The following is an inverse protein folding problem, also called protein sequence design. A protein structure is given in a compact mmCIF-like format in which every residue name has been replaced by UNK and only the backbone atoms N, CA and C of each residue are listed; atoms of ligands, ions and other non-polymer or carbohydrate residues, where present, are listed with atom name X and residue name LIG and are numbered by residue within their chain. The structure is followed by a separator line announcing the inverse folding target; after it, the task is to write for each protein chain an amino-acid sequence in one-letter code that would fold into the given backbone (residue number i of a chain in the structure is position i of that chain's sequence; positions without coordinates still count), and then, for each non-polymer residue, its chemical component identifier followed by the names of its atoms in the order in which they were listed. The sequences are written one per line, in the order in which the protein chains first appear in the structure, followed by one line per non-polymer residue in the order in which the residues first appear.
data_IF_799470716905
#
_entry.id   IF_799470716905
#
_cell.length_a   1.000
_cell.length_b   1.000
_cell.length_c   1.000
_cell.angle_alpha   90.00
_cell.angle_beta   90.00
_cell.angle_gamma   90.00
#
_symmetry.space_group_name_H-M   'P 1'
#
loop_
_entity.id
_entity.type
_entity.pdbx_description
1 polymer ?
#
# COMPACT_ATOMS: atom_id res chain seq x y z
N UNK A 1 -8.12 14.84 28.08
CA UNK A 1 -7.47 14.23 27.90
C UNK A 1 -6.11 14.98 29.12
N UNK A 2 -5.67 15.71 28.85
CA UNK A 2 -4.43 16.26 29.76
C UNK A 2 -5.31 16.88 31.24
N UNK A 3 -6.40 17.30 31.11
CA UNK A 3 -7.37 17.88 32.41
C UNK A 3 -7.42 16.27 33.37
N UNK A 4 -8.12 15.28 32.62
CA UNK A 4 -8.22 13.87 33.08
C UNK A 4 -6.84 13.90 33.82
N UNK A 5 -6.16 13.58 33.19
CA UNK A 5 -4.52 13.02 33.52
C UNK A 5 -4.23 14.02 35.01
N UNK A 6 -4.42 15.13 35.26
CA UNK A 6 -4.45 15.69 36.67
C UNK A 6 -5.28 16.04 37.67
N UNK A 7 -6.73 14.96 37.33
CA UNK A 7 -7.51 15.27 38.37
C UNK A 7 -8.19 16.41 38.47
N UNK A 8 -8.33 17.03 37.61
CA UNK A 8 -8.81 19.20 37.16
C UNK A 8 -10.42 18.76 36.85
N UNK A 9 -11.25 19.30 37.18
CA UNK A 9 -12.48 19.04 36.61
C UNK A 9 -12.70 21.15 35.76
N UNK A 10 -14.07 21.56 34.77
CA UNK A 10 -13.80 22.42 34.04
C UNK A 10 -14.02 23.99 35.46
N UNK A 11 -14.40 23.14 36.57
CA UNK A 11 -14.89 24.45 37.53
C UNK A 11 -13.71 25.33 38.24
N UNK A 12 -12.65 24.60 38.07
CA UNK A 12 -11.21 24.78 38.97
C UNK A 12 -10.31 26.05 38.37
N UNK A 13 -11.32 26.22 36.80
CA UNK A 13 -11.00 27.39 36.17
C UNK A 13 -9.39 27.61 36.04
N UNK A 14 -8.77 26.59 35.78
CA UNK A 14 -7.19 26.72 35.31
C UNK A 14 -6.84 27.00 33.92
N UNK A 15 -6.52 27.72 33.93
CA UNK A 15 -5.78 28.25 32.42
C UNK A 15 -4.94 26.84 31.73
N UNK A 16 -5.50 26.59 30.21
CA UNK A 16 -4.71 25.91 29.46
C UNK A 16 -3.16 25.53 29.47
N UNK A 17 -2.67 26.91 29.68
CA UNK A 17 -1.11 26.91 29.66
C UNK A 17 -0.63 26.35 30.83
N UNK A 18 -1.20 26.95 31.76
CA UNK A 18 -0.79 25.80 33.29
C UNK A 18 -0.87 24.35 33.54
N UNK A 19 -2.13 23.50 32.55
CA UNK A 19 -2.34 22.13 32.16
C UNK A 19 -0.99 21.91 31.37
N UNK A 20 -0.75 22.47 30.53
CA UNK A 20 0.26 22.11 29.95
C UNK A 20 1.51 22.57 30.39
N UNK A 21 2.03 22.83 31.07
CA UNK A 21 3.32 23.27 32.10
C UNK A 21 3.19 22.15 33.03
N UNK A 22 2.10 21.29 33.96
CA UNK A 22 1.77 20.57 34.81
C UNK A 22 2.10 19.23 33.99
N UNK A 23 1.53 19.04 33.06
CA UNK A 23 1.53 17.62 31.92
C UNK A 23 2.91 17.44 31.45
N UNK A 24 3.16 17.91 30.80
CA UNK A 24 4.33 18.70 29.87
C UNK A 24 3.77 17.76 28.85
N UNK A 25 2.59 17.12 28.22
CA UNK A 25 2.54 16.37 27.25
C UNK A 25 2.67 17.21 25.94
N UNK A 26 2.98 18.58 25.57
CA UNK A 26 2.95 18.96 24.43
C UNK A 26 4.40 18.61 23.84
N UNK A 27 5.21 17.96 24.84
CA UNK A 27 6.14 17.39 23.98
C UNK A 27 6.31 16.27 22.93
N UNK A 28 4.75 15.08 23.54
CA UNK A 28 4.63 14.07 22.23
C UNK A 28 4.43 14.29 20.96
N UNK A 29 3.59 15.18 20.71
CA UNK A 29 3.54 15.68 19.47
C UNK A 29 4.60 16.14 18.14
N UNK A 30 5.50 16.71 19.27
CA UNK A 30 6.34 17.44 19.10
C UNK A 30 8.13 16.30 18.82
N UNK A 31 7.75 15.68 19.77
CA UNK A 31 8.62 14.43 19.45
C UNK A 31 8.63 13.66 18.38
N UNK A 32 6.99 13.50 18.08
CA UNK A 32 6.89 12.15 17.29
C UNK A 32 7.22 12.98 15.57
N UNK A 33 7.36 14.72 15.38
CA UNK A 33 7.71 15.45 14.53
C UNK A 33 8.83 15.30 14.25
N UNK A 34 9.99 15.26 15.68
CA UNK A 34 11.15 15.85 15.70
C UNK A 34 11.61 14.04 14.99
N UNK A 35 11.60 13.06 15.66
CA UNK A 35 11.60 11.68 15.29
C UNK A 35 11.37 11.24 14.16
N UNK A 36 9.97 11.79 13.31
CA UNK A 36 9.56 11.64 12.03
C UNK A 36 11.14 12.31 10.39
N UNK A 37 11.02 14.05 11.25
CA UNK A 37 12.09 14.75 10.89
C UNK A 37 13.60 14.11 10.82
N UNK A 38 14.04 13.55 12.19
CA UNK A 38 15.03 12.74 12.24
C UNK A 38 15.66 11.31 11.33
N UNK A 39 14.36 10.82 11.52
CA UNK A 39 14.50 9.87 10.63
C UNK A 39 14.30 10.06 8.65
N UNK A 40 13.58 11.01 8.37
CA UNK A 40 13.85 11.30 6.94
C UNK A 40 15.09 12.46 7.09
N UNK A 41 15.84 12.88 7.89
CA UNK A 41 17.22 13.28 7.78
C UNK A 41 18.40 12.26 7.60
N UNK A 42 18.01 10.88 8.66
CA UNK A 42 18.60 10.13 8.89
C UNK A 42 18.72 9.46 7.42
N UNK A 43 17.77 8.94 6.38
CA UNK A 43 17.71 8.32 4.94
C UNK A 43 18.28 9.20 4.33
N UNK A 44 17.98 10.17 4.45
CA UNK A 44 18.68 11.73 3.42
C UNK A 44 20.05 11.57 3.41
N UNK A 45 20.78 11.40 5.00
CA UNK A 45 21.79 11.52 4.69
C UNK A 45 23.17 9.54 4.09
N UNK A 46 21.92 8.44 4.54
CA UNK A 46 22.34 7.54 3.83
C UNK A 46 23.14 7.35 2.54
N UNK A 47 24.27 7.24 2.17
CA UNK A 47 24.75 7.17 0.84
C UNK A 47 25.04 5.24 0.88
N UNK A 48 24.82 4.81 2.13
CA UNK A 48 25.10 3.00 1.44
C UNK A 48 23.84 2.56 0.80
N UNK A 49 23.14 2.86 -0.49
CA UNK A 49 22.43 2.49 -1.27
C UNK A 49 21.05 1.43 -0.96
N UNK A 50 20.73 1.81 0.21
CA UNK A 50 19.73 1.18 1.03
C UNK A 50 18.58 1.38 0.11
N UNK A 51 17.69 -0.01 0.19
CA UNK A 51 16.46 0.05 -0.42
C UNK A 51 15.51 1.69 0.00
N UNK A 52 15.61 2.16 1.27
CA UNK A 52 14.90 3.59 1.77
C UNK A 52 15.45 4.71 0.80
N UNK A 53 16.88 5.56 0.19
CA UNK A 53 16.78 5.79 -0.50
C UNK A 53 16.56 5.93 -1.72
N UNK A 54 16.63 4.80 -2.73
CA UNK A 54 15.98 4.22 -3.88
C UNK A 54 14.28 4.31 -3.98
N UNK A 55 13.54 4.11 -2.72
CA UNK A 55 12.18 4.69 -2.86
C UNK A 55 11.86 5.85 -3.00
N UNK A 56 12.74 6.64 -1.85
CA UNK A 56 12.54 8.47 -2.25
C UNK A 56 12.85 8.91 -3.42
N UNK A 57 13.98 8.28 -4.20
CA UNK A 57 14.54 9.22 -5.01
C UNK A 57 13.89 8.62 -6.91
N UNK A 58 12.95 7.36 -6.53
CA UNK A 58 12.05 6.45 -7.40
C UNK A 58 11.12 7.81 -8.22
N UNK A 59 11.62 7.83 -9.84
CA UNK A 59 10.98 8.54 -10.72
C UNK A 59 10.46 7.95 -11.28
N UNK A 60 8.85 7.73 -11.73
CA UNK A 60 8.64 6.76 -12.49
C UNK A 60 9.33 6.95 -14.10
N UNK A 61 9.83 6.11 -14.91
CA UNK A 61 10.68 6.01 -16.57
C UNK A 61 9.60 6.71 -16.77
N UNK A 62 9.84 7.66 -18.26
CA UNK A 62 8.84 8.15 -18.44
C UNK A 62 8.94 6.74 -19.76
N UNK A 63 7.60 6.21 -20.27
CA UNK A 63 7.40 5.16 -21.28
C UNK A 63 8.27 5.53 -22.52
N UNK A 64 8.65 4.82 -23.54
CA UNK A 64 9.14 4.93 -24.58
C UNK A 64 8.87 5.39 -25.68
N UNK A 65 8.53 6.77 -25.68
CA UNK A 65 7.29 7.30 -26.51
C UNK A 65 7.28 8.83 -26.04
N UNK A 66 7.03 9.50 -25.15
CA UNK A 66 7.38 10.31 -24.62
C UNK A 66 8.35 11.62 -24.69
N UNK A 67 8.94 12.00 -25.42
CA UNK A 67 9.93 13.14 -25.46
C UNK A 67 9.56 14.48 -25.11
N UNK A 68 10.15 14.61 -23.79
CA UNK A 68 9.85 16.10 -23.42
C UNK A 68 10.72 17.18 -23.59
N UNK A 69 10.73 17.56 -24.88
CA UNK A 69 12.05 18.03 -25.57
C UNK A 69 12.31 19.64 -24.49
N UNK A 70 13.04 19.44 -23.33
CA UNK A 70 13.89 20.97 -22.67
C UNK A 70 14.60 21.40 -23.34
N UNK A 71 15.27 22.42 -24.61
CA UNK A 71 16.16 22.58 -25.34
C UNK A 71 16.55 23.37 -24.04
N UNK A 72 17.90 23.78 -24.89
CA UNK A 72 19.30 24.94 -23.85
C UNK A 72 19.54 24.00 -22.66
N UNK A 73 21.05 24.49 -22.23
CA UNK A 73 22.05 24.93 -22.80
C UNK A 73 23.26 24.20 -21.65
N UNK A 74 24.35 23.43 -22.05
CA UNK A 74 25.22 23.20 -22.74
C UNK A 74 26.30 21.95 -22.15
N UNK A 75 27.34 22.00 -23.05
CA UNK A 75 27.47 21.56 -24.28
C UNK A 75 28.77 20.40 -24.76
N UNK A 76 29.61 21.12 -25.24
CA UNK A 76 31.05 20.03 -25.87
C UNK A 76 30.87 18.78 -26.37
N UNK A 77 30.04 18.24 -27.06
CA UNK A 77 31.05 17.03 -28.17
C UNK A 77 31.94 16.12 -27.51
N UNK A 78 32.45 15.18 -28.72
CA UNK A 78 31.40 14.40 -29.51
C UNK A 78 31.89 12.89 -28.94
N UNK A 79 30.48 11.88 -29.42
CA UNK A 79 30.86 10.56 -29.07
C UNK A 79 32.29 9.67 -30.28
N UNK A 80 32.84 9.14 -30.24
CA UNK A 80 33.90 8.76 -31.14
C UNK A 80 33.44 6.79 -31.37
N UNK A 81 34.00 6.10 -32.66
CA UNK A 81 33.61 5.13 -33.27
C UNK A 81 32.48 4.13 -33.51
N UNK A 82 30.93 5.16 -33.45
CA UNK A 82 30.21 4.30 -34.18
C UNK A 82 29.50 4.45 -35.37
N UNK A 83 29.94 5.46 -35.72
CA UNK A 83 29.59 6.42 -37.05
C UNK A 83 30.98 6.58 -38.38
N UNK A 84 31.06 5.53 -38.05
CA UNK A 84 32.76 5.38 -39.15
C UNK A 84 32.86 4.43 -40.24
N UNK A 85 31.57 3.25 -40.20
CA UNK A 85 31.52 1.89 -41.00
C UNK A 85 31.02 2.14 -41.65
N UNK A 86 29.83 2.91 -42.23
CA UNK A 86 28.87 3.28 -43.28
C UNK A 86 28.93 4.18 -44.20
N UNK A 87 30.59 4.55 -44.63
CA UNK A 87 30.61 5.26 -45.33
C UNK A 87 32.11 4.86 -46.27
N UNK A 88 32.20 3.30 -46.38
CA UNK A 88 33.05 2.98 -47.32
C UNK A 88 33.16 1.62 -47.88
N UNK A 89 31.80 1.53 -48.70
CA UNK A 89 31.02 0.54 -49.74
C UNK A 89 30.87 1.37 -50.84
N UNK A 90 31.36 2.14 -51.49
CA UNK A 90 30.97 2.54 -52.84
C UNK A 90 32.39 3.11 -53.29
N UNK A 91 32.31 2.58 -55.07
CA UNK A 91 33.40 2.55 -55.22
C UNK A 91 34.79 1.18 -54.94
N UNK A 92 34.74 0.28 -55.27
CA UNK A 92 35.47 -0.83 -56.04
C UNK A 92 34.96 -1.45 -56.97
N UNK A 93 36.00 -1.66 -57.85
CA UNK A 93 35.99 -1.65 -59.51
C UNK A 93 35.78 -3.18 -59.70
N UNK A 94 34.71 -3.49 -60.49
CA UNK A 94 34.85 -4.66 -60.70
C UNK A 94 35.88 -4.90 -61.67
N UNK A 95 36.91 -5.87 -61.53
CA UNK A 95 37.68 -7.42 -62.46
C UNK A 95 38.25 -8.75 -61.55
N UNK A 96 37.83 -9.49 -62.24
CA UNK A 96 38.74 -10.68 -62.14
C UNK A 96 39.27 -10.97 -61.00
N UNK A 97 38.34 -11.66 -60.10
CA UNK A 97 39.41 -12.99 -59.16
C UNK A 97 38.41 -13.99 -59.18
N UNK A 98 38.85 -14.94 -59.65
CA UNK A 98 37.93 -16.58 -59.50
C UNK A 98 38.14 -17.23 -58.17
N UNK A 99 36.60 -16.75 -57.73
CA UNK A 99 36.75 -17.58 -55.86
C UNK A 99 35.73 -18.59 -55.71
N UNK A 100 36.16 -19.67 -55.83
CA UNK A 100 35.08 -20.33 -54.71
C UNK A 100 35.08 -20.81 -53.37
N UNK A 101 35.19 -19.67 -52.58
CA UNK A 101 35.52 -19.49 -51.39
C UNK A 101 34.69 -18.62 -50.76
N UNK A 102 33.90 -17.88 -51.32
CA UNK A 102 32.83 -16.83 -50.72
C UNK A 102 31.56 -17.38 -50.26
N UNK A 103 31.67 -18.81 -50.23
CA UNK A 103 30.47 -19.85 -50.08
C UNK A 103 30.72 -20.38 -48.40
N UNK A 104 31.52 -20.22 -47.95
CA UNK A 104 32.05 -20.96 -46.51
C UNK A 104 32.00 -19.75 -45.70
N UNK A 105 32.22 -18.44 -45.80
CA UNK A 105 32.07 -17.36 -44.71
C UNK A 105 30.50 -16.82 -44.54
N UNK A 106 29.97 -16.83 -45.71
CA UNK A 106 28.52 -16.80 -46.02
C UNK A 106 27.65 -17.46 -45.33
N UNK A 107 28.24 -19.08 -45.00
CA UNK A 107 27.41 -20.05 -43.79
C UNK A 107 27.70 -20.11 -42.48
N UNK A 108 29.06 -19.21 -42.41
CA UNK A 108 29.84 -19.02 -41.14
C UNK A 108 28.84 -18.07 -40.53
N UNK A 109 28.73 -16.84 -41.62
CA UNK A 109 28.20 -15.53 -40.92
C UNK A 109 26.58 -15.64 -40.60
N UNK A 110 25.80 -16.40 -41.41
CA UNK A 110 24.50 -17.07 -41.27
C UNK A 110 24.37 -18.08 -39.75
N UNK A 111 25.56 -18.45 -39.38
CA UNK A 111 25.39 -19.58 -38.55
C UNK A 111 25.63 -18.63 -37.13
N UNK A 112 26.95 -17.93 -37.11
CA UNK A 112 26.87 -16.91 -36.00
C UNK A 112 25.52 -15.64 -36.12
N UNK A 113 24.92 -15.82 -36.79
CA UNK A 113 23.66 -14.59 -36.53
C UNK A 113 22.54 -15.83 -36.13
N UNK A 114 22.25 -16.94 -36.49
CA UNK A 114 21.05 -17.69 -36.15
C UNK A 114 21.38 -18.00 -34.60
N UNK A 115 23.11 -18.59 -34.37
CA UNK A 115 23.15 -18.39 -32.69
C UNK A 115 23.22 -17.55 -31.60
N UNK A 116 23.06 -16.49 -32.65
CA UNK A 116 22.89 -14.98 -31.45
C UNK A 116 21.33 -14.73 -31.18
N UNK A 117 20.42 -15.38 -32.42
CA UNK A 117 19.29 -15.35 -32.32
C UNK A 117 18.74 -16.43 -31.13
N UNK A 118 19.00 -17.44 -31.15
CA UNK A 118 18.96 -18.57 -30.30
C UNK A 118 19.15 -18.51 -28.99
N UNK A 119 20.38 -17.55 -28.34
CA UNK A 119 20.81 -16.92 -27.44
C UNK A 119 19.74 -16.04 -26.67
N UNK A 120 19.22 -15.25 -27.58
CA UNK A 120 18.65 -13.68 -27.46
C UNK A 120 17.42 -14.71 -27.04
N UNK A 121 16.61 -15.64 -28.08
CA UNK A 121 14.88 -16.02 -27.82
C UNK A 121 15.39 -16.94 -26.67
N UNK A 122 16.37 -17.64 -25.99
CA UNK A 122 16.26 -18.48 -24.61
C UNK A 122 16.53 -17.29 -23.66
N UNK A 123 17.31 -16.42 -23.92
CA UNK A 123 17.18 -15.63 -22.19
C UNK A 123 15.98 -14.76 -21.91
N UNK A 124 15.27 -14.57 -23.38
CA UNK A 124 14.09 -13.42 -23.40
C UNK A 124 13.06 -14.92 -22.62
N UNK A 125 12.94 -16.42 -22.93
CA UNK A 125 12.15 -17.44 -22.32
C UNK A 125 12.28 -17.25 -20.84
N UNK A 126 14.07 -17.31 -20.17
CA UNK A 126 14.15 -17.47 -19.06
C UNK A 126 13.95 -16.22 -18.37
N UNK A 127 13.72 -14.81 -19.24
CA UNK A 127 13.54 -13.63 -18.08
C UNK A 127 11.82 -13.47 -18.13
N UNK A 128 11.00 -14.35 -19.11
CA UNK A 128 9.62 -14.24 -18.89
C UNK A 128 9.28 -15.38 -17.73
N UNK A 129 10.35 -16.07 -17.68
CA UNK A 129 9.76 -17.58 -16.59
C UNK A 129 9.89 -17.01 -15.40
N UNK A 130 11.42 -16.40 -14.92
CA UNK A 130 11.52 -16.03 -13.64
C UNK A 130 10.58 -14.36 -12.95
N UNK A 131 10.19 -13.70 -14.34
CA UNK A 131 8.93 -12.60 -14.06
C UNK A 131 7.62 -13.65 -13.11
N UNK A 132 7.02 -14.73 -14.08
CA UNK A 132 6.10 -15.49 -14.05
C UNK A 132 6.52 -15.85 -12.25
N UNK A 133 7.28 -16.20 -12.12
CA UNK A 133 7.78 -17.19 -10.50
C UNK A 133 7.71 -15.84 -9.66
N UNK A 134 8.58 -14.77 -10.53
CA UNK A 134 8.18 -13.31 -9.09
C UNK A 134 7.28 -12.96 -8.64
N UNK A 135 6.21 -12.70 -9.88
CA UNK A 135 4.54 -12.27 -9.73
C UNK A 135 3.66 -13.48 -8.72
N UNK A 136 4.27 -14.74 -9.14
CA UNK A 136 3.58 -15.69 -8.21
C UNK A 136 4.06 -15.68 -6.82
N UNK A 137 5.13 -15.31 -6.72
CA UNK A 137 5.79 -15.35 -5.07
C UNK A 137 5.65 -14.12 -4.42
N UNK A 138 5.06 -13.18 -4.74
CA UNK A 138 4.55 -11.49 -4.73
C UNK A 138 3.10 -12.17 -4.38
N UNK A 139 2.35 -12.74 -4.97
CA UNK A 139 0.82 -13.00 -4.98
C UNK A 139 0.64 -13.71 -3.84
N UNK A 140 1.65 -14.92 -3.80
CA UNK A 140 1.43 -15.75 -2.50
C UNK A 140 1.65 -14.76 -1.19
N UNK A 141 2.51 -14.28 -0.95
CA UNK A 141 3.06 -13.50 0.21
C UNK A 141 1.97 -12.15 0.63
N UNK A 142 0.96 -11.97 -0.39
CA UNK A 142 0.33 -11.01 -0.81
C UNK A 142 -1.16 -11.30 -0.33
N UNK A 143 -1.09 -12.43 -0.96
CA UNK A 143 -2.43 -13.08 -0.62
C UNK A 143 -3.56 -12.72 0.24
N UNK A 144 -3.78 -12.65 1.09
CA UNK A 144 -4.39 -12.06 2.08
C UNK A 144 -4.75 -10.89 2.24
N UNK A 145 -3.96 -9.59 1.67
CA UNK A 145 -4.52 -8.37 1.07
C UNK A 145 -5.09 -8.21 -0.27
N UNK A 146 -4.72 -9.37 -1.05
CA UNK A 146 -5.56 -9.59 -2.31
C UNK A 146 -6.86 -9.99 -2.54
N UNK A 147 -6.88 -11.09 -1.27
CA UNK A 147 -8.25 -11.66 -1.12
C UNK A 147 -9.00 -10.29 0.10
N UNK A 148 -8.43 -9.83 0.51
CA UNK A 148 -9.49 -8.50 1.13
C UNK A 148 -9.77 -7.00 0.11
N UNK A 149 -8.75 -7.01 -0.35
CA UNK A 149 -8.97 -6.42 -1.70
C UNK A 149 -10.68 -7.04 -2.29
N UNK A 150 -10.45 -8.37 -3.49
CA UNK A 150 -11.50 -8.93 -3.50
C UNK A 150 -12.41 -8.99 -3.53
N UNK A 151 -12.37 -9.01 -2.22
CA UNK A 151 -13.91 -8.50 -1.00
C UNK A 151 -14.25 -7.41 -0.97
N UNK A 152 -13.72 -6.64 -1.96
CA UNK A 152 -14.04 -5.22 -1.63
C UNK A 152 -14.73 -4.81 -3.24
N UNK A 153 -14.75 -5.72 -4.02
CA UNK A 153 -14.54 -5.64 -5.72
C UNK A 153 -13.30 -5.44 -6.34
N UNK A 154 -12.41 -5.14 -5.48
CA UNK A 154 -11.10 -4.72 -6.65
C UNK A 154 -10.21 -5.80 -6.73
N UNK A 155 -10.09 -6.36 -7.96
CA UNK A 155 -9.04 -7.19 -8.40
C UNK A 155 -7.82 -6.62 -10.00
N UNK A 156 -7.08 -6.41 -9.44
CA UNK A 156 -6.28 -6.59 -10.63
C UNK A 156 -6.23 -7.06 -11.91
N UNK A 157 -5.95 -8.34 -11.68
CA UNK A 157 -6.51 -8.89 -13.16
C UNK A 157 -7.52 -8.65 -13.98
N UNK A 158 -7.53 -8.60 -15.38
CA UNK A 158 -7.96 -8.85 -16.48
C UNK A 158 -9.23 -9.66 -16.38
N UNK A 159 -10.67 -9.59 -16.54
CA UNK A 159 -11.99 -10.36 -16.05
C UNK A 159 -11.71 -11.57 -17.29
N UNK A 160 -11.81 -12.91 -16.82
CA UNK A 160 -12.17 -14.00 -17.97
C UNK A 160 -12.87 -14.13 -18.85
N UNK A 161 -14.40 -13.45 -18.30
CA UNK A 161 -15.22 -14.09 -18.87
C UNK A 161 -15.76 -12.46 -18.31
N UNK A 162 -17.18 -11.99 -19.62
CA UNK A 162 -18.12 -10.93 -18.71
C UNK A 162 -19.12 -11.10 -17.35
N UNK A 163 -18.91 -11.93 -17.34
CA UNK A 163 -20.03 -12.52 -16.15
C UNK A 163 -19.28 -11.94 -14.85
N UNK A 164 -17.99 -12.48 -14.68
CA UNK A 164 -17.15 -12.42 -13.95
C UNK A 164 -16.72 -10.97 -13.23
N UNK A 165 -17.13 -9.70 -14.77
CA UNK A 165 -16.60 -8.68 -15.04
C UNK A 165 -17.82 -8.09 -14.02
N UNK A 166 -18.72 -8.38 -14.53
CA UNK A 166 -19.99 -8.04 -14.07
C UNK A 166 -20.27 -7.93 -12.28
N UNK A 167 -20.01 -9.39 -11.93
CA UNK A 167 -20.20 -9.80 -10.86
C UNK A 167 -19.06 -8.70 -9.40
N UNK A 168 -17.70 -8.99 -10.26
CA UNK A 168 -16.88 -7.87 -9.62
C UNK A 168 -17.41 -6.69 -9.53
N UNK A 169 -17.63 -5.77 -10.53
CA UNK A 169 -18.55 -4.53 -10.51
C UNK A 169 -19.92 -4.75 -9.37
N UNK A 170 -20.68 -5.48 -9.44
CA UNK A 170 -21.96 -5.59 -8.38
C UNK A 170 -21.00 -5.56 -7.23
N UNK A 171 -20.01 -6.32 -6.95
CA UNK A 171 -19.63 -6.42 -5.40
C UNK A 171 -18.91 -5.08 -4.88
N UNK A 172 -18.42 -4.35 -6.42
CA UNK A 172 -18.01 -2.81 -5.55
C UNK A 172 -19.14 -2.29 -5.23
N UNK A 173 -19.89 -2.31 -6.38
CA UNK A 173 -20.97 -1.31 -6.07
C UNK A 173 -22.04 -1.37 -4.80
N UNK A 174 -22.13 -2.52 -4.53
CA UNK A 174 -22.54 -3.08 -2.99
C UNK A 174 -21.52 -2.80 -1.69
N UNK A 175 -20.82 -3.10 -1.96
CA UNK A 175 -19.47 -2.59 -0.70
C UNK A 175 -19.80 -0.68 -0.68
N UNK A 176 -19.52 -0.52 -2.14
CA UNK A 176 -19.55 1.18 -2.00
C UNK A 176 -20.76 1.88 -1.13
N UNK A 177 -21.94 0.94 -1.98
CA UNK A 177 -23.19 1.65 -1.36
C UNK A 177 -23.48 1.08 0.14
N UNK A 178 -23.24 0.11 1.01
CA UNK A 178 -22.67 -0.25 2.13
C UNK A 178 -22.33 0.65 3.33
N UNK A 179 -20.98 1.11 2.74
CA UNK A 179 -20.30 2.12 3.10
C UNK A 179 -20.81 3.37 3.23
N UNK A 180 -21.37 3.65 2.14
CA UNK A 180 -21.67 5.29 2.25
C UNK A 180 -23.38 5.14 2.61
N UNK A 181 -24.09 4.34 3.29
CA UNK A 181 -25.05 4.15 3.99
C UNK A 181 -24.94 3.61 5.51
N UNK A 182 -23.72 3.29 5.99
CA UNK A 182 -23.16 3.27 7.14
C UNK A 182 -22.65 4.99 7.52
N UNK A 183 -21.75 5.55 6.42
CA UNK A 183 -21.45 6.90 7.17
C UNK A 183 -22.60 7.56 6.98
N UNK A 184 -23.71 7.64 6.39
CA UNK A 184 -24.82 8.72 6.62
C UNK A 184 -25.71 7.91 7.46
N UNK A 185 -25.77 6.67 8.25
CA UNK A 185 -26.39 6.73 9.19
C UNK A 185 -26.11 7.30 10.40
N UNK A 186 -24.05 7.22 10.70
CA UNK A 186 -23.29 7.94 11.68
C UNK A 186 -23.43 9.64 11.58
N UNK A 187 -23.46 9.67 10.38
CA UNK A 187 -24.03 11.29 10.23
C UNK A 187 -25.40 11.45 10.68
N UNK A 188 -26.52 11.16 10.41
CA UNK A 188 -27.89 11.38 10.60
C UNK A 188 -28.21 11.01 12.24
N UNK A 189 -27.46 10.04 13.13
CA UNK A 189 -27.32 10.19 14.17
C UNK A 189 -26.42 10.85 14.96
N UNK A 190 -25.30 11.79 14.55
CA UNK A 190 -24.91 12.60 15.27
C UNK A 190 -25.82 14.31 14.94
N UNK A 191 -26.88 14.40 13.62
CA UNK A 191 -27.29 15.30 13.79
C UNK A 191 -28.79 15.50 14.58
N UNK A 192 -29.11 14.02 14.40
CA UNK A 192 -29.97 13.77 15.66
C UNK A 192 -30.17 14.08 16.97
N UNK A 193 -28.56 13.75 17.45
CA UNK A 193 -28.06 13.89 18.99
C UNK A 193 -27.93 15.49 18.87
N UNK A 194 -27.48 16.47 18.33
CA UNK A 194 -27.10 17.70 18.05
C UNK A 194 -28.32 18.20 18.28
N UNK A 195 -29.56 17.99 17.68
CA UNK A 195 -30.98 18.48 17.29
C UNK A 195 -31.47 17.95 19.01
N UNK A 196 -30.91 16.86 19.79
CA UNK A 196 -31.71 16.66 20.91
C UNK A 196 -30.84 17.53 22.02
N UNK A 197 -29.15 17.43 21.93
CA UNK A 197 -28.75 18.12 22.95
C UNK A 197 -28.02 18.96 22.54
N UNK A 198 -27.78 19.98 22.64
CA UNK A 198 -26.87 20.95 22.35
C UNK A 198 -25.28 21.59 23.20
N UNK A 199 -25.28 19.93 24.06
CA UNK A 199 -23.96 19.89 25.20
C UNK A 199 -22.78 19.70 23.98
N UNK A 200 -21.96 20.28 23.66
CA UNK A 200 -20.81 20.23 22.79
C UNK A 200 -19.94 18.94 22.92
N UNK A 201 -20.23 18.91 24.69
CA UNK A 201 -19.25 17.37 25.15
C UNK A 201 -19.86 16.39 24.98
N UNK A 202 -20.88 15.73 24.51
CA UNK A 202 -21.77 14.59 24.07
C UNK A 202 -21.44 14.91 22.90
N UNK A 203 -21.16 15.59 21.87
CA UNK A 203 -21.17 15.40 20.24
C UNK A 203 -19.72 15.14 19.88
N UNK A 204 -18.55 16.04 20.44
CA UNK A 204 -17.51 16.04 20.34
C UNK A 204 -16.62 14.35 20.12
N UNK A 205 -16.78 13.55 21.27
CA UNK A 205 -16.55 11.96 20.96
C UNK A 205 -17.13 11.50 19.50
N UNK A 206 -18.29 11.85 18.97
CA UNK A 206 -19.27 11.15 17.69
C UNK A 206 -18.53 11.42 16.54
N UNK A 207 -17.98 13.13 16.42
CA UNK A 207 -17.71 13.49 15.22
C UNK A 207 -15.97 13.16 15.18
N UNK A 208 -15.02 12.78 16.28
CA UNK A 208 -14.29 11.93 16.17
C UNK A 208 -14.16 10.84 15.85
N UNK A 209 -15.18 9.44 16.44
CA UNK A 209 -15.75 8.65 15.84
C UNK A 209 -15.79 8.35 13.82
N UNK A 210 -16.52 9.53 13.74
CA UNK A 210 -17.20 9.55 12.19
C UNK A 210 -15.93 10.27 11.48
N UNK A 211 -15.19 10.93 12.10
CA UNK A 211 -13.95 11.05 11.38
C UNK A 211 -13.07 10.00 10.81
N UNK A 212 -12.70 9.21 11.32
CA UNK A 212 -11.91 7.99 11.46
C UNK A 212 -12.59 7.04 10.28
N UNK A 213 -14.07 7.06 10.68
CA UNK A 213 -14.44 6.29 9.50
C UNK A 213 -14.46 7.10 8.08
N UNK A 214 -14.88 8.18 7.67
CA UNK A 214 -14.74 8.98 6.40
C UNK A 214 -13.02 9.04 5.91
N UNK A 215 -12.45 8.85 6.79
CA UNK A 215 -10.92 9.10 6.50
C UNK A 215 -10.44 7.40 6.02
N UNK A 216 -10.91 6.30 6.77
CA UNK A 216 -10.81 5.16 6.24
C UNK A 216 -12.05 5.15 4.95
N UNK A 217 -12.70 5.39 4.49
CA UNK A 217 -13.60 5.37 3.05
C UNK A 217 -12.42 6.28 2.50
N UNK A 218 -12.08 7.84 2.48
CA UNK A 218 -11.78 8.27 1.52
C UNK A 218 -10.12 7.67 1.09
N UNK A 219 -9.31 6.29 2.23
CA UNK A 219 -8.64 6.32 1.54
C UNK A 219 -8.87 4.90 0.83
N UNK A 220 -9.76 4.03 0.63
CA UNK A 220 -10.05 3.16 0.09
C UNK A 220 -10.93 3.69 -1.22
N UNK A 221 -11.39 4.53 -1.11
CA UNK A 221 -11.58 5.74 -2.99
C UNK A 221 -10.06 5.91 -3.32
N UNK A 222 -8.98 6.67 -2.75
CA UNK A 222 -7.84 6.74 -3.29
C UNK A 222 -7.25 5.71 -3.83
N UNK A 223 -7.16 4.84 -2.95
CA UNK A 223 -7.05 3.36 -3.79
C UNK A 223 -7.14 2.74 -4.72
N UNK A 224 -8.71 2.98 -5.25
CA UNK A 224 -9.50 3.14 -6.59
C UNK A 224 -9.33 3.64 -7.47
N UNK A 225 -8.72 5.03 -7.46
CA UNK A 225 -8.32 5.79 -8.30
C UNK A 225 -6.78 5.57 -8.54
N UNK A 226 -5.78 5.10 -8.00
CA UNK A 226 -4.91 4.76 -8.06
C UNK A 226 -4.77 3.36 -8.82
N UNK A 227 -5.70 2.41 -8.80
CA UNK A 227 -5.56 1.30 -8.58
C UNK A 227 -5.03 0.73 -10.22
N UNK A 228 -4.73 1.04 -11.14
CA UNK A 228 -3.86 1.38 -12.26
C UNK A 228 -2.28 1.28 -12.48
N UNK A 229 -2.31 2.70 -11.52
CA UNK A 229 -1.00 2.78 -10.87
C UNK A 229 -0.13 1.76 -10.38
N UNK A 230 -1.06 1.25 -9.10
CA UNK A 230 -0.38 -0.05 -8.51
C UNK A 230 -0.51 -1.33 -8.84
N UNK A 231 -1.34 -1.61 -9.99
CA UNK A 231 -0.74 -2.61 -10.91
C UNK A 231 0.34 -2.14 -11.55
N UNK A 232 0.89 -1.27 -12.14
CA UNK A 232 2.29 -1.05 -12.74
C UNK A 232 2.95 -1.06 -11.88
N UNK A 233 2.84 -0.25 -10.68
CA UNK A 233 4.20 -0.43 -9.15
C UNK A 233 4.33 -2.75 -8.80
N UNK A 234 3.38 -3.52 -9.11
CA UNK A 234 3.39 -4.61 -8.98
C UNK A 234 4.49 -4.87 -9.79
N UNK A 235 3.86 -4.45 -10.77
CA UNK A 235 4.60 -5.42 -12.52
C UNK A 235 6.08 -4.71 -12.42
N UNK A 236 6.59 -3.75 -11.99
CA UNK A 236 7.75 -3.18 -11.81
C UNK A 236 8.61 -3.61 -10.53
N UNK A 237 8.16 -4.24 -9.43
CA UNK A 237 7.96 -4.77 -8.18
C UNK A 237 9.01 -6.19 -8.56
N UNK A 238 7.94 -6.99 -9.84
CA UNK A 238 8.53 -7.97 -9.83
C UNK A 238 9.58 -8.20 -10.96
N UNK A 239 9.64 -6.94 -11.57
CA UNK A 239 11.30 -6.73 -12.48
C UNK A 239 12.13 -6.82 -11.61
N UNK A 240 12.38 -6.19 -10.51
CA UNK A 240 13.22 -6.02 -9.49
C UNK A 240 13.34 -7.13 -8.27
N UNK A 241 12.22 -7.90 -8.15
CA UNK A 241 11.81 -8.88 -7.39
C UNK A 241 13.41 -10.20 -7.07
N UNK A 242 14.26 -10.72 -6.03
CA UNK A 242 15.21 -11.26 -6.21
C UNK A 242 14.79 -12.86 -6.25
N UNK A 243 15.42 -13.26 -7.58
CA UNK A 243 14.71 -14.89 -8.30
C UNK A 243 16.17 -15.53 -8.10
N UNK A 244 16.12 -16.72 -7.18
CA UNK A 244 17.39 -17.72 -7.76
C UNK A 244 17.74 -17.94 -9.43
N UNK A 245 19.45 -18.05 -8.88
CA UNK A 245 19.81 -18.26 -8.43
C UNK A 245 20.44 -17.16 -7.38
N UNK A 246 20.25 -17.00 -6.09
CA UNK A 246 21.29 -15.94 -5.07
C UNK A 246 22.10 -16.63 -4.49
N UNK A 247 23.13 -16.07 -3.93
CA UNK A 247 23.38 -16.60 -2.72
C UNK A 247 22.98 -16.93 -1.33
N UNK A 248 23.07 -18.03 -0.37
CA UNK A 248 22.79 -18.64 0.59
C UNK A 248 21.79 -17.54 1.46
N UNK A 249 23.45 -16.64 2.10
CA UNK A 249 23.06 -15.69 2.94
C UNK A 249 21.32 -14.71 2.35
N UNK A 250 21.62 -14.80 1.39
CA UNK A 250 20.82 -13.36 0.54
C UNK A 250 19.44 -14.39 0.37
N UNK A 251 19.31 -15.53 0.09
CA UNK A 251 18.10 -16.83 -0.12
C UNK A 251 17.63 -16.70 1.69
N UNK A 252 17.96 -16.65 2.60
CA UNK A 252 17.78 -16.85 3.84
C UNK A 252 17.27 -16.14 4.11
N UNK A 253 18.01 -14.43 4.31
CA UNK A 253 17.31 -13.13 4.46
C UNK A 253 16.00 -12.90 3.92
N UNK A 254 15.97 -13.63 2.14
CA UNK A 254 14.46 -13.06 1.78
C UNK A 254 13.32 -14.19 2.78
N UNK A 255 13.91 -15.58 2.60
CA UNK A 255 13.03 -16.32 3.47
C UNK A 255 12.43 -15.86 4.98
N UNK A 256 13.35 -15.31 6.01
CA UNK A 256 13.11 -15.01 7.00
C UNK A 256 12.01 -13.51 6.75
N UNK A 257 12.60 -12.94 5.87
CA UNK A 257 11.69 -11.32 5.66
C UNK A 257 10.44 -11.55 4.91
N UNK A 258 9.88 -12.93 4.58
CA UNK A 258 8.74 -13.12 4.06
C UNK A 258 7.98 -13.74 4.97
N UNK A 259 9.23 -14.53 5.58
CA UNK A 259 8.27 -15.49 6.43
C UNK A 259 7.73 -14.50 7.81
N UNK A 260 8.31 -13.40 8.50
CA UNK A 260 7.60 -12.46 9.02
C UNK A 260 6.53 -11.61 8.61
N UNK A 261 6.77 -11.69 7.45
CA UNK A 261 6.08 -10.70 6.53
C UNK A 261 4.35 -11.26 6.31
N UNK A 262 4.36 -12.92 6.57
CA UNK A 262 2.69 -13.59 6.70
C UNK A 262 2.70 -13.96 7.67
N UNK A 263 3.69 -14.00 8.83
CA UNK A 263 3.28 -13.99 10.18
C UNK A 263 2.29 -12.45 10.42
N UNK A 264 2.65 -11.18 10.15
CA UNK A 264 2.28 -10.41 9.72
C UNK A 264 0.89 -10.04 9.95
N UNK A 265 0.56 -10.54 8.51
CA UNK A 265 -0.60 -10.52 7.77
C UNK A 265 -1.43 -11.50 8.24
N UNK A 266 -1.34 -12.74 8.76
CA UNK A 266 -1.87 -13.52 9.67
C UNK A 266 -2.44 -13.26 10.56
N UNK A 267 -1.52 -12.91 11.59
CA UNK A 267 -1.78 -11.88 13.03
C UNK A 267 -2.67 -10.84 13.01
N UNK A 268 -2.86 -9.73 11.64
CA UNK A 268 -3.77 -9.39 11.18
C UNK A 268 -4.94 -9.16 11.06
N UNK A 269 -5.07 -10.34 10.12
CA UNK A 269 -5.54 -11.15 9.64
C UNK A 269 -6.88 -11.59 10.94
N UNK A 270 -6.51 -12.26 11.79
CA UNK A 270 -7.01 -12.83 12.49
C UNK A 270 -7.40 -11.74 13.63
N UNK A 271 -6.84 -10.99 14.30
CA UNK A 271 -7.05 -9.92 14.87
C UNK A 271 -8.52 -9.29 14.38
N UNK A 272 -8.23 -8.64 13.30
CA UNK A 272 -9.75 -7.65 12.53
C UNK A 272 -10.67 -8.36 12.49
N UNK A 273 -10.64 -9.69 11.83
CA UNK A 273 -11.60 -10.59 11.19
C UNK A 273 -12.12 -11.43 11.91
N UNK A 274 -11.48 -12.28 12.98
CA UNK A 274 -11.71 -12.68 13.54
C UNK A 274 -12.00 -12.63 15.40
N UNK A 275 -10.98 -11.90 15.80
CA UNK A 275 -10.92 -11.83 17.53
C UNK A 275 -12.15 -10.50 17.25
N UNK A 276 -12.47 -9.33 17.01
CA UNK A 276 -12.85 -8.13 16.86
C UNK A 276 -14.29 -8.30 16.75
N UNK A 277 -14.73 -9.13 15.80
CA UNK A 277 -16.27 -8.99 15.99
C UNK A 277 -16.59 -10.15 17.23
N UNK A 278 -15.62 -11.11 17.62
CA UNK A 278 -16.21 -12.27 19.20
C UNK A 278 -16.43 -10.95 20.20
N UNK A 279 -15.14 -10.22 20.50
CA UNK A 279 -14.96 -9.25 21.58
C UNK A 279 -16.01 -8.36 21.40
N UNK A 280 -16.61 -7.50 20.43
CA UNK A 280 -17.53 -6.62 20.15
C UNK A 280 -18.79 -7.30 20.27
N UNK A 281 -18.95 -8.40 20.03
CA UNK A 281 -20.62 -9.75 20.20
C UNK A 281 -20.30 -9.80 21.87
N UNK A 282 -19.33 -10.25 22.33
CA UNK A 282 -19.06 -10.33 23.76
C UNK A 282 -19.29 -9.18 24.59
N UNK A 283 -18.64 -8.24 24.56
CA UNK A 283 -19.19 -6.65 25.10
C UNK A 283 -20.81 -6.30 25.15
N UNK A 284 -21.36 -6.43 23.86
CA UNK A 284 -22.57 -6.20 23.67
C UNK A 284 -23.40 -7.27 24.29
N UNK A 285 -23.34 -8.61 24.73
CA UNK A 285 -23.92 -9.29 24.87
C UNK A 285 -23.62 -9.16 26.70
N UNK A 286 -22.82 -9.00 27.33
CA UNK A 286 -22.14 -8.59 28.88
C UNK A 286 -23.01 -7.14 29.69
N UNK A 287 -23.20 -5.97 28.44
CA UNK A 287 -24.28 -4.98 28.97
C UNK A 287 -24.90 -4.97 28.92
N UNK A 288 -25.99 -5.73 27.57
CA UNK A 288 -27.22 -6.45 27.38
C UNK A 288 -27.72 -7.14 28.88
N UNK A 289 -26.76 -8.18 29.48
CA UNK A 289 -27.10 -8.75 30.70
C UNK A 289 -26.78 -7.90 32.00
N UNK A 290 -26.00 -7.17 31.68
CA UNK A 290 -25.96 -6.27 32.96
C UNK A 290 -27.00 -4.98 32.89
N UNK A 291 -27.93 -4.50 32.04
CA UNK A 291 -28.76 -4.25 31.56
C UNK A 291 -30.28 -4.73 32.58
N UNK A 292 -30.22 -5.98 32.05
CA UNK A 292 -31.49 -7.14 32.41
C UNK A 292 -31.33 -6.82 34.13
N UNK A 293 -30.00 -7.02 34.60
CA UNK A 293 -30.09 -7.23 35.80
C UNK A 293 -30.14 -6.45 36.74
N UNK A 294 -29.79 -5.32 36.05
CA UNK A 294 -29.45 -3.69 37.05
C UNK A 294 -31.05 -3.47 37.44
N UNK A 295 -32.07 -3.56 36.54
CA UNK A 295 -33.67 -3.00 36.55
C UNK A 295 -34.10 -4.02 37.42
N UNK A 296 -33.60 -5.07 37.67
CA UNK A 296 -34.25 -5.98 38.68
C UNK A 296 -34.03 -5.74 40.27
N UNK A 297 -33.06 -5.25 40.34
CA UNK A 297 -32.31 -4.37 41.44
C UNK A 297 -32.79 -3.15 42.20
N UNK A 298 -33.27 -2.20 41.12
CA UNK A 298 -34.06 -1.33 41.79
C UNK A 298 -34.95 -1.33 42.20
N UNK A 299 -36.06 -2.41 41.60
CA UNK A 299 -37.78 -2.34 42.21
C UNK A 299 -37.64 -3.00 43.57
N UNK A 300 -36.47 -3.55 44.39
CA UNK A 300 -36.81 -4.02 45.29
C UNK A 300 -36.26 -3.23 46.33
N UNK A 301 -35.96 -2.12 46.23
CA UNK A 301 -35.55 -1.00 47.02
C UNK A 301 -36.41 0.17 47.24
N UNK A 302 -37.91 0.04 46.39
CA UNK A 302 -38.58 1.13 47.14
C UNK A 302 -39.44 0.54 48.34
N UNK A 303 -39.60 -0.96 48.40
CA UNK A 303 -40.72 -1.66 49.65
C UNK A 303 -40.20 -1.15 50.67
N UNK A 304 -38.76 -1.21 51.46
CA UNK A 304 -38.39 -1.08 52.78
C UNK A 304 -38.82 -0.01 53.27
N UNK A 305 -38.49 1.19 52.96
CA UNK A 305 -38.41 2.45 53.50
C UNK A 305 -39.58 2.94 54.59
N UNK A 306 -40.91 2.48 54.36
CA UNK A 306 -42.14 2.18 54.57
C UNK A 306 -42.31 1.88 56.00
N UNK A 307 -41.28 0.32 56.59
CA UNK A 307 -41.16 0.32 57.97
C UNK A 307 -40.22 0.06 58.75
N UNK A 308 -39.82 1.57 59.12
CA UNK A 308 -39.05 1.96 60.62
C UNK A 308 -39.94 2.77 60.98
N UNK A 309 -40.14 2.64 62.33
CA UNK A 309 -41.20 3.54 63.59
C UNK A 309 -39.97 4.34 64.06
#
# INVERSE_FOLDING_TARGET
MERAMLGVSLRDQIRNEEIRRRTRVTDIAQRVAKLKRQWAGHIARRTDGCWGLKVLEWRPRPLHGATFQNDKVSGLSPPSAVCRTLLALENIEVNDISLPVIASDFRLALRLHFRGDQVRRHRFKMEESTMKAAKQEIERSLKIVLFSMQRIGFSFDKPKNAAAYLLQKIILVVSVCGICLHVFSELAYILFTFASSPSIEDVVPLFHTFGYGALSVAKIFAFWYKKSVFGELVDELAGIWPMPPLSDDAQEFKDKSLTALRISHRCKYLVIFGISPLLTFYYVFINSLSAHFGAHRTGLSSEWEGYMP
#
